data_IF_423665850093
#
_entry.id   IF_423665850093
#
_cell.length_a   1.000
_cell.length_b   1.000
_cell.length_c   1.000
_cell.angle_alpha   90.00
_cell.angle_beta   90.00
_cell.angle_gamma   90.00
#
_symmetry.space_group_name_H-M   'P 1'
#
loop_
_entity.id
_entity.type
_entity.pdbx_description
1 polymer ?
#
# COMPACT_ATOMS: atom_id res chain seq x y z
N UNK A 1 -3.13 44.87 -0.96
CA UNK A 1 -3.96 43.53 -0.86
C UNK A 1 -5.13 43.92 -1.77
N UNK A 2 -5.62 43.17 -2.70
CA UNK A 2 -6.95 44.03 -3.28
C UNK A 2 -8.02 42.63 -3.28
N UNK A 3 -8.87 42.74 -2.86
CA UNK A 3 -9.89 42.02 -2.31
C UNK A 3 -11.16 42.57 -2.77
N UNK A 4 -11.68 41.79 -3.94
CA UNK A 4 -12.78 42.12 -4.84
C UNK A 4 -13.69 40.91 -4.65
N UNK A 5 -14.69 40.28 -3.93
CA UNK A 5 -15.43 39.07 -4.42
C UNK A 5 -16.44 39.89 -3.57
N UNK A 6 -17.48 40.30 -4.93
CA UNK A 6 -18.70 40.17 -4.75
C UNK A 6 -19.94 39.21 -4.87
N UNK A 7 -21.11 38.42 -3.96
CA UNK A 7 -21.47 37.53 -4.50
C UNK A 7 -23.16 38.00 -4.00
N UNK A 8 -24.13 37.79 -4.67
CA UNK A 8 -25.45 38.01 -4.73
C UNK A 8 -26.00 37.78 -3.47
N UNK A 9 -26.95 38.38 -2.79
CA UNK A 9 -27.89 38.19 -1.52
C UNK A 9 -28.72 37.11 -2.42
N UNK A 10 -29.52 36.33 -2.16
CA UNK A 10 -30.42 35.17 -2.33
C UNK A 10 -31.69 35.08 -0.95
N UNK A 11 -32.49 36.02 -0.26
CA UNK A 11 -33.85 35.74 0.09
C UNK A 11 -34.48 34.63 0.93
N UNK A 12 -34.48 35.00 1.35
CA UNK A 12 -35.80 34.61 2.90
C UNK A 12 -35.72 33.11 4.11
N UNK A 13 -35.66 34.19 5.12
CA UNK A 13 -36.63 33.43 6.28
C UNK A 13 -37.87 32.70 6.33
N UNK A 14 -37.79 31.96 7.24
CA UNK A 14 -39.06 31.30 8.30
C UNK A 14 -38.54 30.51 8.47
N UNK A 15 -38.89 30.07 9.87
CA UNK A 15 -38.79 29.06 10.87
C UNK A 15 -40.68 28.52 10.63
N UNK A 16 -40.63 26.89 10.90
CA UNK A 16 -42.41 26.69 11.53
C UNK A 16 -41.96 25.85 12.08
N UNK A 17 -42.05 25.01 13.68
CA UNK A 17 -42.44 23.85 14.37
C UNK A 17 -43.99 23.57 14.50
N UNK A 18 -43.92 22.68 15.04
CA UNK A 18 -45.29 21.60 15.15
C UNK A 18 -46.05 21.04 14.69
N UNK A 19 -45.83 19.42 15.41
CA UNK A 19 -46.89 18.78 14.94
C UNK A 19 -46.59 17.46 15.99
N UNK A 20 -47.39 17.48 17.17
CA UNK A 20 -47.34 17.31 18.50
C UNK A 20 -49.10 16.75 17.84
N UNK A 21 -49.24 14.78 18.08
CA UNK A 21 -50.16 14.14 17.86
C UNK A 21 -50.14 12.87 19.05
N UNK A 22 -50.60 12.94 20.47
CA UNK A 22 -51.49 12.33 21.36
C UNK A 22 -51.39 10.19 21.58
N UNK A 23 -51.04 9.53 22.26
CA UNK A 23 -51.52 8.49 22.88
C UNK A 23 -50.89 7.62 22.45
N UNK A 24 -50.47 6.99 23.53
CA UNK A 24 -51.19 6.20 24.73
C UNK A 24 -50.53 5.59 25.37
N UNK A 25 -50.51 5.64 26.86
CA UNK A 25 -49.42 4.59 27.64
C UNK A 25 -50.04 3.31 27.56
N UNK A 26 -49.09 2.66 27.02
CA UNK A 26 -48.76 0.97 27.59
C UNK A 26 -48.17 0.79 28.70
N UNK A 27 -48.48 0.40 30.26
CA UNK A 27 -47.39 -0.41 31.06
C UNK A 27 -46.74 -1.90 30.18
N UNK A 28 -45.70 -1.62 30.45
CA UNK A 28 -44.14 -2.77 30.37
C UNK A 28 -45.26 -4.39 30.76
N UNK A 29 -44.83 -4.62 29.73
CA UNK A 29 -44.19 -6.18 30.16
C UNK A 29 -43.02 -6.07 29.64
N UNK A 30 -42.23 -6.90 30.08
CA UNK A 30 -40.77 -6.82 30.08
C UNK A 30 -40.65 -7.83 29.00
N UNK A 31 -39.52 -8.18 27.71
CA UNK A 31 -38.71 -8.64 27.38
C UNK A 31 -38.22 -8.07 25.72
N UNK A 32 -37.32 -7.26 25.87
CA UNK A 32 -36.66 -6.92 24.96
C UNK A 32 -35.59 -8.37 24.92
N UNK A 33 -35.86 -9.18 24.03
CA UNK A 33 -34.69 -10.42 24.13
C UNK A 33 -33.67 -9.49 23.01
N UNK A 34 -32.80 -9.21 23.87
CA UNK A 34 -30.92 -8.41 23.49
C UNK A 34 -30.75 -9.62 22.42
N UNK A 35 -31.34 -9.66 20.95
CA UNK A 35 -30.29 -10.48 19.73
C UNK A 35 -28.95 -10.06 20.17
N UNK A 36 -28.44 -10.94 20.63
CA UNK A 36 -26.45 -11.14 20.45
C UNK A 36 -25.58 -9.62 19.79
N UNK A 37 -24.98 -8.98 20.05
CA UNK A 37 -24.60 -8.32 19.07
C UNK A 37 -23.56 -8.78 19.13
N UNK A 38 -23.85 -8.98 17.45
CA UNK A 38 -22.23 -9.95 17.04
C UNK A 38 -21.16 -8.95 16.69
N UNK A 39 -20.42 -9.50 17.49
CA UNK A 39 -19.04 -8.43 17.42
C UNK A 39 -18.88 -8.06 15.54
N UNK A 40 -18.95 -6.65 15.58
CA UNK A 40 -18.19 -6.27 14.41
C UNK A 40 -17.06 -6.15 14.01
N UNK A 41 -16.56 -6.98 13.51
CA UNK A 41 -15.05 -7.42 13.32
C UNK A 41 -14.77 -5.36 12.62
N UNK A 42 -14.65 -4.84 13.08
CA UNK A 42 -13.50 -3.55 12.39
C UNK A 42 -12.51 -4.40 11.82
N UNK A 43 -12.38 -4.12 10.46
CA UNK A 43 -11.40 -4.88 10.13
C UNK A 43 -10.54 -2.78 10.12
N UNK A 44 -9.29 -2.42 10.64
CA UNK A 44 -8.50 -1.59 10.51
C UNK A 44 -8.30 -1.53 8.79
N UNK A 45 -9.25 -0.05 8.37
CA UNK A 45 -8.72 0.36 7.12
C UNK A 45 -7.45 1.25 7.21
N UNK A 46 -6.71 -0.01 7.07
CA UNK A 46 -5.27 0.31 6.73
C UNK A 46 -4.75 0.97 4.68
N UNK A 47 -4.68 1.90 4.85
CA UNK A 47 -4.49 2.47 3.36
C UNK A 47 -3.11 1.39 2.93
N UNK A 48 -2.99 1.27 1.42
CA UNK A 48 -2.13 0.01 1.19
C UNK A 48 -0.73 1.35 1.00
N UNK A 49 -0.02 0.36 1.38
CA UNK A 49 1.29 1.63 1.14
C UNK A 49 2.07 1.59 -0.22
N UNK A 50 2.96 2.28 -0.72
CA UNK A 50 3.65 2.63 -2.01
C UNK A 50 4.61 2.36 -2.03
N UNK A 51 5.11 1.71 -3.23
CA UNK A 51 6.21 0.74 -3.21
C UNK A 51 6.76 1.05 -4.60
N UNK A 52 8.03 1.59 -4.70
CA UNK A 52 8.62 2.07 -5.52
C UNK A 52 10.11 1.95 -5.99
N UNK A 53 11.00 1.66 -7.43
CA UNK A 53 12.46 1.42 -7.57
C UNK A 53 12.70 2.79 -7.59
N UNK A 54 13.93 3.34 -6.71
CA UNK A 54 14.36 4.38 -7.67
C UNK A 54 15.57 4.57 -7.97
N UNK A 55 16.56 3.51 -7.81
CA UNK A 55 17.80 2.77 -8.71
C UNK A 55 17.44 1.89 -7.86
N UNK A 56 18.34 1.00 -9.24
CA UNK A 56 18.53 -0.79 -9.20
C UNK A 56 19.72 -0.84 -9.89
N UNK A 57 20.73 -1.65 -9.29
CA UNK A 57 21.77 -1.92 -10.21
C UNK A 57 22.38 -3.76 -9.80
N UNK A 58 22.55 -3.88 -10.92
CA UNK A 58 23.08 -5.62 -10.50
C UNK A 58 24.78 -4.93 -10.54
N UNK A 59 25.14 -5.38 -8.83
CA UNK A 59 26.45 -5.45 -8.80
C UNK A 59 27.53 -7.44 -9.00
N UNK A 60 26.46 -7.93 -9.05
CA UNK A 60 27.48 -9.47 -9.61
C UNK A 60 26.77 -10.15 -10.21
N UNK A 61 26.88 -11.05 -10.99
CA UNK A 61 26.54 -12.23 -11.36
C UNK A 61 25.08 -12.50 -10.77
N UNK A 62 25.22 -12.69 -9.29
CA UNK A 62 23.72 -13.05 -8.45
C UNK A 62 24.18 -12.25 -7.19
N UNK A 63 24.39 -11.14 -7.22
CA UNK A 63 23.76 -9.92 -6.26
C UNK A 63 23.64 -8.71 -6.92
N UNK A 64 22.88 -7.46 -6.50
CA UNK A 64 22.11 -6.64 -6.49
C UNK A 64 21.75 -5.38 -5.47
N UNK A 65 22.10 -4.08 -5.68
CA UNK A 65 21.46 -3.09 -4.80
C UNK A 65 20.86 -2.39 -5.16
N UNK A 66 19.44 -2.11 -4.20
CA UNK A 66 18.32 -1.38 -4.76
C UNK A 66 18.18 0.12 -3.69
N UNK A 67 17.46 0.90 -4.57
CA UNK A 67 17.11 2.13 -3.40
C UNK A 67 15.37 1.89 -3.68
N UNK A 68 15.28 1.99 -2.86
CA UNK A 68 13.40 1.68 -2.72
C UNK A 68 12.74 2.68 -1.41
N UNK A 69 11.77 3.38 -2.17
CA UNK A 69 11.05 4.30 -1.69
C UNK A 69 9.61 3.69 -1.39
N UNK A 70 9.34 3.83 -0.12
CA UNK A 70 8.31 3.04 0.92
C UNK A 70 7.66 4.11 1.80
N UNK A 71 6.37 4.78 0.55
CA UNK A 71 5.39 5.86 1.86
C UNK A 71 6.71 6.90 2.03
N UNK A 72 6.80 6.99 2.96
CA UNK A 72 8.03 8.59 3.07
C UNK A 72 9.06 8.03 3.57
N UNK A 73 9.61 6.87 3.63
CA UNK A 73 10.99 6.28 3.82
C UNK A 73 11.25 5.92 2.42
N UNK A 74 12.88 5.69 2.62
CA UNK A 74 14.06 5.33 1.69
C UNK A 74 14.45 4.14 2.20
N UNK A 75 14.73 3.24 1.55
CA UNK A 75 14.92 1.61 2.07
C UNK A 75 16.06 1.16 1.08
N UNK A 76 17.44 1.11 1.49
CA UNK A 76 18.51 0.81 1.28
C UNK A 76 18.81 -0.60 1.16
N UNK A 77 18.80 -1.49 -0.43
CA UNK A 77 18.56 -2.38 0.35
C UNK A 77 19.73 -3.43 -0.66
N UNK A 78 20.20 -4.75 0.13
CA UNK A 78 20.93 -5.88 -0.85
C UNK A 78 19.77 -7.00 -1.21
N UNK A 79 20.19 -7.80 -2.09
CA UNK A 79 19.76 -8.56 -2.38
C UNK A 79 20.61 -9.78 -2.98
N UNK A 80 19.98 -11.06 -3.04
CA UNK A 80 20.99 -11.90 -3.88
C UNK A 80 19.65 -12.77 -4.74
N UNK A 81 19.84 -13.13 -6.28
CA UNK A 81 19.02 -13.52 -6.91
C UNK A 81 19.22 -14.80 -7.71
N UNK A 82 18.48 -15.16 -7.85
CA UNK A 82 19.38 -16.46 -9.33
C UNK A 82 18.64 -16.22 -10.74
N UNK A 83 19.07 -16.28 -11.65
CA UNK A 83 18.32 -16.14 -13.10
C UNK A 83 18.52 -17.73 -13.60
N UNK A 84 17.28 -17.94 -14.48
CA UNK A 84 17.45 -19.24 -15.18
C UNK A 84 16.14 -18.53 -16.54
N UNK A 85 16.40 -19.51 -17.32
CA UNK A 85 15.65 -19.74 -18.27
C UNK A 85 14.07 -19.69 -18.43
N UNK A 86 13.34 -19.18 -19.25
CA UNK A 86 11.70 -19.52 -18.88
C UNK A 86 11.00 -19.14 -20.43
N UNK A 87 9.94 -19.88 -20.46
CA UNK A 87 9.32 -19.11 -21.66
C UNK A 87 7.52 -19.64 -21.41
N UNK A 88 6.93 -18.54 -22.14
CA UNK A 88 5.40 -18.56 -21.98
C UNK A 88 4.84 -19.72 -22.88
N UNK A 89 5.35 -21.14 -23.52
CA UNK A 89 5.63 -22.01 -24.24
C UNK A 89 4.80 -22.48 -25.73
N UNK A 90 5.41 -20.94 -26.38
CA UNK A 90 5.09 -20.56 -27.32
C UNK A 90 6.75 -20.24 -28.35
N UNK A 91 6.69 -20.72 -29.63
CA UNK A 91 8.36 -20.68 -30.11
C UNK A 91 8.56 -19.05 -30.26
N UNK A 92 9.79 -18.70 -29.75
CA UNK A 92 10.36 -17.46 -29.32
C UNK A 92 9.83 -16.40 -28.31
N UNK A 93 9.00 -17.07 -27.49
CA UNK A 93 8.56 -16.35 -26.35
C UNK A 93 9.59 -16.56 -25.12
N UNK A 94 10.76 -17.26 -24.95
CA UNK A 94 12.07 -17.03 -24.00
C UNK A 94 12.12 -16.03 -23.54
N UNK A 95 12.40 -15.91 -22.13
CA UNK A 95 13.20 -14.83 -21.56
C UNK A 95 14.16 -15.38 -20.14
N UNK A 96 14.66 -14.63 -19.75
CA UNK A 96 15.44 -15.23 -18.66
C UNK A 96 14.17 -14.56 -17.29
N UNK A 97 13.81 -15.50 -16.61
CA UNK A 97 13.37 -15.30 -15.31
C UNK A 97 13.83 -15.28 -14.46
N UNK A 98 13.54 -14.55 -13.12
CA UNK A 98 14.78 -14.08 -11.56
C UNK A 98 13.81 -14.41 -10.81
N UNK A 99 14.46 -15.00 -9.76
CA UNK A 99 14.37 -15.38 -8.43
C UNK A 99 14.89 -14.56 -7.30
N UNK A 100 14.10 -13.92 -6.38
CA UNK A 100 14.99 -13.12 -5.25
C UNK A 100 15.11 -13.86 -4.05
N UNK A 101 16.16 -14.22 -3.97
CA UNK A 101 16.64 -15.54 -2.94
C UNK A 101 16.70 -15.05 -1.51
N UNK A 102 17.28 -14.07 -1.63
CA UNK A 102 17.65 -13.78 -0.18
C UNK A 102 17.05 -11.97 -0.44
N UNK A 103 17.05 -11.24 0.93
CA UNK A 103 17.20 -9.49 1.37
C UNK A 103 17.67 -9.50 2.58
N UNK A 104 18.28 -8.53 2.26
CA UNK A 104 19.09 -7.89 3.62
C UNK A 104 18.96 -6.20 3.56
N UNK A 105 18.23 -5.54 4.34
CA UNK A 105 17.69 -4.02 4.58
C UNK A 105 19.07 -3.64 4.91
N UNK A 106 19.84 -2.75 4.66
CA UNK A 106 21.12 -2.33 5.05
C UNK A 106 20.92 -1.00 5.99
N UNK A 107 19.47 -0.12 5.59
CA UNK A 107 19.39 0.88 5.96
C UNK A 107 18.07 1.56 5.55
N UNK A 108 17.16 2.13 6.38
CA UNK A 108 16.31 2.97 6.55
C UNK A 108 16.28 4.28 6.72
N UNK A 109 15.91 4.94 6.15
CA UNK A 109 15.80 7.08 5.86
C UNK A 109 14.57 7.42 5.50
N UNK A 110 13.79 8.13 6.71
CA UNK A 110 12.81 8.61 6.86
C UNK A 110 13.03 10.02 5.81
N UNK A 111 11.80 10.67 5.57
CA UNK A 111 12.10 12.58 4.87
C UNK A 111 12.79 13.13 5.03
N UNK A 112 12.69 13.19 6.67
CA UNK A 112 13.83 13.71 7.05
C UNK A 112 15.45 13.41 6.86
N UNK A 113 15.41 12.33 6.62
CA UNK A 113 17.04 12.01 6.34
C UNK A 113 17.05 11.35 7.87
N UNK A 114 16.37 11.21 8.50
CA UNK A 114 16.94 10.34 10.03
C UNK A 114 16.80 8.73 9.72
N UNK A 115 18.40 8.25 10.50
CA UNK A 115 18.39 6.81 10.02
C UNK A 115 17.25 6.04 11.27
N UNK A 116 16.48 4.91 10.60
CA UNK A 116 15.57 4.07 11.26
C UNK A 116 15.81 2.76 11.48
N UNK A 117 15.78 2.18 12.53
CA UNK A 117 15.90 0.57 13.03
C UNK A 117 14.98 0.03 11.47
N UNK A 118 15.01 -1.06 11.20
CA UNK A 118 14.31 -2.33 10.58
C UNK A 118 13.32 -2.28 11.31
N UNK A 119 11.98 -1.84 10.30
CA UNK A 119 10.59 -1.92 10.94
C UNK A 119 9.78 -3.13 10.36
N UNK A 120 10.50 -3.31 8.73
CA UNK A 120 10.07 -3.79 7.69
C UNK A 120 9.24 -5.39 8.02
N UNK A 121 8.49 -5.89 7.90
CA UNK A 121 8.00 -7.35 7.80
C UNK A 121 7.94 -8.62 6.70
N UNK A 122 6.79 -9.05 7.61
CA UNK A 122 7.30 -10.45 6.27
C UNK A 122 6.71 -10.25 4.90
N UNK A 123 5.26 -9.61 5.02
CA UNK A 123 4.56 -8.96 4.08
C UNK A 123 5.57 -7.77 2.92
N UNK A 124 6.12 -6.82 3.61
CA UNK A 124 6.94 -5.61 3.08
C UNK A 124 7.72 -6.51 2.19
N UNK A 125 8.59 -7.70 2.79
CA UNK A 125 10.00 -8.61 2.25
C UNK A 125 9.53 -9.23 0.67
N UNK A 126 8.31 -9.50 1.02
CA UNK A 126 7.91 -10.28 0.06
C UNK A 126 7.18 -9.55 -1.36
N UNK A 127 6.83 -8.18 -1.07
CA UNK A 127 6.25 -7.00 -1.74
C UNK A 127 7.35 -6.54 -2.41
N UNK A 128 8.69 -6.39 -1.55
CA UNK A 128 9.71 -6.13 -1.85
C UNK A 128 10.32 -6.95 -2.97
N UNK A 129 10.57 -8.43 -2.71
CA UNK A 129 10.81 -9.61 -3.43
C UNK A 129 10.31 -9.42 -4.98
N UNK A 130 8.92 -9.39 -5.03
CA UNK A 130 8.12 -9.30 -6.28
C UNK A 130 8.43 -7.85 -6.96
N UNK A 131 9.03 -6.40 -6.37
CA UNK A 131 8.95 -5.33 -6.87
C UNK A 131 10.49 -5.74 -7.74
N UNK A 132 11.06 -6.07 -6.60
CA UNK A 132 12.63 -6.33 -7.23
C UNK A 132 12.32 -7.35 -8.57
N UNK A 133 11.85 -8.33 -8.75
CA UNK A 133 11.54 -9.59 -10.31
C UNK A 133 11.58 -8.55 -11.21
N UNK A 134 10.14 -7.81 -10.86
CA UNK A 134 8.82 -7.41 -11.92
C UNK A 134 10.40 -6.06 -12.31
N UNK A 135 11.20 -5.70 -11.54
CA UNK A 135 11.68 -4.42 -12.39
C UNK A 135 12.72 -4.92 -13.01
N UNK A 136 13.55 -6.04 -12.45
CA UNK A 136 14.56 -6.58 -12.99
C UNK A 136 14.27 -7.13 -14.45
N UNK A 137 13.09 -8.02 -14.58
CA UNK A 137 12.75 -8.69 -15.73
C UNK A 137 12.76 -7.76 -17.01
N UNK A 138 11.40 -7.10 -16.29
CA UNK A 138 10.61 -5.53 -17.53
C UNK A 138 11.35 -4.50 -18.09
N UNK A 139 12.99 -5.14 -17.33
CA UNK A 139 14.23 -4.06 -18.23
C UNK A 139 15.28 -4.97 -18.34
N UNK A 140 15.07 -6.08 -18.28
CA UNK A 140 16.23 -7.11 -18.67
C UNK A 140 17.31 -6.74 -18.68
N UNK A 141 17.67 -6.98 -16.98
CA UNK A 141 18.91 -6.15 -16.58
C UNK A 141 19.97 -7.24 -16.21
N UNK A 142 19.70 -9.15 -16.32
CA UNK A 142 20.00 -9.93 -16.62
C UNK A 142 19.61 -10.88 -17.69
N UNK A 143 20.68 -11.10 -18.25
CA UNK A 143 20.58 -12.76 -19.58
C UNK A 143 21.17 -14.03 -18.61
N UNK A 144 20.57 -15.22 -19.28
CA UNK A 144 21.12 -16.06 -18.91
C UNK A 144 22.21 -16.88 -20.65
N UNK A 145 23.40 -17.27 -20.57
CA UNK A 145 23.88 -17.52 -21.88
C UNK A 145 22.94 -18.79 -22.31
N UNK A 146 22.29 -18.63 -23.83
CA UNK A 146 21.70 -19.87 -23.85
C UNK A 146 22.74 -20.64 -24.54
#
# INVERSE_FOLDING_TARGET
>A
MNAKANFYNIGVMTTTAIGMSLGTMACNDHTSARLPQTPQLTYPNVAPSDYGIEILNITTDHTGKAIIKLDSFTLLVGFEYLAHPDSYGVAGSEYTAVEITNITIDQIVDIDGKYLSDFTDHNDILNIKQLLVTYIEKNQLVEVMS
#
